data_IF_350012316361
#
_entry.id   IF_350012316361
#
_cell.length_a   1.000
_cell.length_b   1.000
_cell.length_c   1.000
_cell.angle_alpha   90.00
_cell.angle_beta   90.00
_cell.angle_gamma   90.00
#
_symmetry.space_group_name_H-M   'P 1'
#
loop_
_entity.id
_entity.type
_entity.pdbx_description
1 polymer ?
#
# COMPACT_ATOMS: atom_id res chain seq x y z
N UNK A 1 5.79 -23.64 -0.07
CA UNK A 1 5.78 -25.35 -0.40
C UNK A 1 4.28 -25.26 -0.23
N UNK A 2 3.28 -24.65 0.47
CA UNK A 2 2.08 -24.35 0.31
C UNK A 2 1.25 -24.27 -0.68
N UNK A 3 1.47 -23.46 -1.68
CA UNK A 3 1.23 -22.73 -2.69
C UNK A 3 1.78 -23.88 -3.42
N UNK A 4 2.78 -24.17 -3.93
CA UNK A 4 3.00 -25.35 -4.80
C UNK A 4 2.10 -26.81 -4.60
N UNK A 5 1.96 -27.02 -3.02
CA UNK A 5 0.74 -28.19 -2.69
C UNK A 5 -0.44 -28.30 -3.52
N UNK A 6 -0.78 -26.62 -3.46
CA UNK A 6 -1.79 -26.71 -3.74
C UNK A 6 -2.56 -26.68 -5.08
N UNK A 7 -1.15 -25.72 -5.68
CA UNK A 7 -1.18 -26.05 -7.73
C UNK A 7 -0.82 -27.31 -7.80
N UNK A 8 -0.12 -28.27 -7.57
CA UNK A 8 -0.13 -29.67 -7.78
C UNK A 8 -1.56 -30.44 -7.33
N UNK A 9 -2.00 -30.19 -6.58
CA UNK A 9 -3.33 -30.66 -5.53
C UNK A 9 -4.16 -30.34 -6.43
N UNK A 10 -4.73 -30.56 -7.63
CA UNK A 10 -5.87 -30.54 -8.72
C UNK A 10 -6.64 -29.25 -8.78
N UNK A 11 -5.82 -28.43 -7.92
CA UNK A 11 -6.04 -27.09 -7.80
C UNK A 11 -6.61 -26.33 -9.43
N UNK A 12 -7.55 -26.00 -9.73
CA UNK A 12 -7.49 -24.85 -11.14
C UNK A 12 -7.16 -23.71 -11.06
N UNK A 13 -7.14 -23.13 -10.10
CA UNK A 13 -6.45 -21.90 -9.91
C UNK A 13 -6.45 -21.56 -8.56
N UNK A 14 -5.14 -21.12 -8.08
CA UNK A 14 -4.41 -20.73 -6.97
C UNK A 14 -4.69 -19.11 -6.55
N UNK A 15 -5.04 -18.16 -6.16
CA UNK A 15 -5.50 -17.29 -5.61
C UNK A 15 -3.90 -16.90 -4.18
N UNK A 16 -3.42 -15.75 -3.96
CA UNK A 16 -2.87 -15.56 -3.18
C UNK A 16 -3.50 -14.09 -2.46
N UNK A 17 -4.04 -14.31 -0.99
CA UNK A 17 -4.03 -12.61 -1.16
C UNK A 17 -3.71 -12.38 0.19
N UNK A 18 -2.59 -11.62 0.16
CA UNK A 18 -1.69 -10.43 1.03
C UNK A 18 -1.98 -9.26 1.64
N UNK A 19 -2.88 -9.12 2.91
CA UNK A 19 -3.69 -8.18 3.36
C UNK A 19 -2.72 -6.56 3.56
N UNK A 20 -1.08 -7.32 3.62
CA UNK A 20 0.16 -6.55 3.33
C UNK A 20 0.85 -7.18 2.72
N UNK A 21 1.52 -6.32 1.44
CA UNK A 21 2.19 -6.82 0.31
C UNK A 21 3.16 -6.94 1.12
N UNK A 22 4.31 -8.45 0.74
CA UNK A 22 5.44 -8.58 1.63
C UNK A 22 6.77 -7.63 0.31
N UNK A 23 7.41 -6.64 1.10
CA UNK A 23 8.25 -6.14 0.44
C UNK A 23 7.87 -5.51 -0.45
N UNK A 24 6.74 -4.64 -0.01
CA UNK A 24 5.93 -4.12 -0.86
C UNK A 24 6.76 -2.35 -0.76
N UNK A 25 7.23 -2.01 0.01
CA UNK A 25 8.63 -0.78 0.32
C UNK A 25 9.71 -0.84 -0.59
N UNK A 26 10.03 -2.34 -1.07
CA UNK A 26 11.26 -2.33 -2.30
C UNK A 26 10.77 -2.37 -3.59
N UNK A 27 9.84 -1.68 -4.24
CA UNK A 27 8.75 -1.28 -5.33
C UNK A 27 9.92 -0.74 -5.87
N UNK A 28 10.83 0.03 -5.54
CA UNK A 28 11.74 0.71 -6.66
C UNK A 28 13.66 0.48 -6.44
N UNK A 29 14.12 0.43 -7.74
CA UNK A 29 15.55 0.59 -7.37
C UNK A 29 16.09 2.00 -7.43
N UNK A 30 16.94 2.56 -6.33
CA UNK A 30 17.52 3.91 -6.15
C UNK A 30 19.21 3.81 -6.23
N UNK A 31 19.84 2.72 -6.16
CA UNK A 31 20.96 1.92 -6.56
C UNK A 31 21.33 1.24 -6.59
N UNK A 32 22.55 0.30 -5.61
CA UNK A 32 22.58 -0.97 -5.26
C UNK A 32 21.53 -1.61 -4.42
N UNK A 33 20.36 -1.96 -4.85
CA UNK A 33 19.15 -2.28 -4.07
C UNK A 33 19.15 -3.58 -4.62
N UNK A 34 18.79 -4.58 -4.01
CA UNK A 34 17.53 -5.79 -4.82
C UNK A 34 15.66 -4.97 -5.44
N UNK A 35 15.40 -5.52 -6.33
CA UNK A 35 13.84 -5.41 -6.06
C UNK A 35 13.28 -6.53 -5.68
N UNK A 36 13.38 -6.13 -4.00
CA UNK A 36 12.33 -7.38 -3.41
C UNK A 36 11.24 -7.83 -4.49
N UNK A 37 10.05 -6.69 -3.98
CA UNK A 37 8.75 -7.05 -4.84
C UNK A 37 8.65 -7.12 -5.70
N UNK A 38 9.29 -6.75 -6.77
CA UNK A 38 9.02 -7.54 -7.85
C UNK A 38 9.50 -9.00 -8.31
N UNK A 39 10.75 -9.46 -6.99
CA UNK A 39 11.16 -10.68 -7.34
C UNK A 39 10.21 -11.77 -6.55
N UNK A 40 9.91 -11.33 -5.42
CA UNK A 40 8.69 -12.10 -4.91
C UNK A 40 7.29 -12.38 -5.73
N UNK A 41 6.73 -11.63 -6.40
CA UNK A 41 5.98 -11.50 -6.98
C UNK A 41 5.75 -12.17 -8.36
N UNK A 42 7.35 -12.29 -9.13
CA UNK A 42 7.31 -13.46 -10.28
C UNK A 42 7.69 -14.39 -9.36
N UNK A 43 8.13 -14.89 -8.20
CA UNK A 43 8.36 -16.20 -7.75
C UNK A 43 7.19 -16.51 -7.01
N UNK A 44 6.18 -16.08 -6.94
CA UNK A 44 4.73 -16.39 -6.34
C UNK A 44 3.98 -17.02 -7.88
N UNK A 45 4.77 -16.36 -8.99
CA UNK A 45 3.63 -16.87 -10.01
C UNK A 45 4.50 -18.13 -10.66
N UNK A 46 5.85 -18.06 -10.68
CA UNK A 46 6.07 -19.27 -11.08
C UNK A 46 5.90 -20.58 -10.19
N UNK A 47 5.48 -20.10 -8.78
CA UNK A 47 4.91 -21.23 -8.31
C UNK A 47 3.50 -22.10 -8.65
N UNK A 48 2.56 -20.94 -9.72
CA UNK A 48 1.80 -21.57 -9.93
C UNK A 48 0.59 -20.54 -9.56
N UNK A 49 0.75 -19.51 -9.20
CA UNK A 49 -0.13 -18.41 -8.52
C UNK A 49 -0.70 -17.46 -9.78
N UNK A 50 -2.28 -17.67 -9.73
CA UNK A 50 -3.20 -17.18 -10.97
C UNK A 50 -3.35 -15.84 -10.44
N UNK A 51 -3.26 -15.32 -9.64
CA UNK A 51 -3.69 -13.88 -9.12
C UNK A 51 -3.25 -13.74 -7.39
N UNK A 52 -3.15 -12.63 -7.26
CA UNK A 52 -2.32 -11.88 -6.12
C UNK A 52 -3.50 -10.67 -5.92
N UNK A 53 -3.65 -10.89 -4.36
CA UNK A 53 -4.76 -9.82 -4.25
C UNK A 53 -4.06 -9.16 -2.68
N UNK A 54 -3.97 -7.95 -3.17
CA UNK A 54 -3.69 -7.26 -1.82
C UNK A 54 -4.70 -5.80 -1.26
N UNK A 55 -3.99 -5.47 0.08
CA UNK A 55 -4.71 -3.72 0.12
C UNK A 55 -3.72 -3.15 0.52
N UNK A 56 -3.77 -1.64 0.00
CA UNK A 56 -3.30 -0.28 0.01
C UNK A 56 -1.70 -0.54 -0.11
N UNK A 57 -1.37 -1.64 -1.47
CA UNK A 57 -0.01 -1.16 -1.68
C UNK A 57 0.84 -0.03 -1.38
N UNK A 58 1.88 0.05 -1.27
CA UNK A 58 3.07 0.41 -0.88
C UNK A 58 3.03 1.76 -2.71
N UNK A 59 2.86 0.81 -3.55
CA UNK A 59 3.02 1.45 -4.66
C UNK A 59 2.72 0.75 -5.81
N UNK A 60 1.43 1.05 -6.23
CA UNK A 60 0.47 -0.13 -7.18
C UNK A 60 1.22 -0.35 -7.93
N UNK A 61 2.17 0.36 -8.98
CA UNK A 61 2.76 -0.13 -9.95
C UNK A 61 3.65 -0.86 -10.02
N UNK A 62 3.50 -1.92 -8.67
CA UNK A 62 4.45 -3.36 -8.74
C UNK A 62 3.77 -4.45 -9.43
N UNK A 63 3.05 -4.33 -9.79
CA UNK A 63 1.84 -4.63 -11.36
C UNK A 63 2.54 -4.99 -12.09
N UNK A 64 3.69 -4.51 -12.28
CA UNK A 64 3.90 -3.68 -13.64
C UNK A 64 5.72 -5.22 -13.73
N UNK A 65 6.08 -5.69 -12.90
CA UNK A 65 6.33 -6.76 -12.67
C UNK A 65 5.90 -8.26 -13.47
N UNK A 66 4.45 -8.01 -13.03
CA UNK A 66 4.24 -9.49 -13.64
C UNK A 66 3.09 -8.74 -14.51
N UNK A 67 3.27 -8.77 -15.73
CA UNK A 67 2.12 -7.89 -16.60
C UNK A 67 1.33 -8.86 -17.39
N UNK A 68 1.65 -9.92 -17.34
CA UNK A 68 0.79 -11.39 -17.63
C UNK A 68 -0.44 -12.28 -16.79
N UNK A 69 0.17 -11.81 -15.92
CA UNK A 69 -0.67 -12.14 -13.95
C UNK A 69 -1.31 -11.44 -13.68
N UNK A 70 -2.76 -12.11 -13.11
CA UNK A 70 -3.40 -10.99 -11.68
C UNK A 70 -2.70 -10.47 -10.95
N UNK A 71 -2.94 -9.14 -10.42
CA UNK A 71 -2.79 -8.25 -9.55
C UNK A 71 -3.98 -7.33 -8.78
N UNK A 72 -4.45 -7.60 -7.92
CA UNK A 72 -5.41 -6.32 -7.56
C UNK A 72 -5.51 -5.93 -6.37
N UNK A 73 -5.55 -4.80 -6.40
CA UNK A 73 -4.98 -3.72 -5.49
C UNK A 73 -6.02 -3.54 -4.70
N UNK A 74 -6.86 -3.51 -3.51
CA UNK A 74 -7.69 -2.73 -3.30
C UNK A 74 -7.70 -1.54 -1.93
N UNK A 75 -8.16 -0.85 -2.22
CA UNK A 75 -8.13 0.61 -0.93
C UNK A 75 -9.33 -0.18 -0.05
N UNK A 76 -8.62 0.03 1.26
CA UNK A 76 -9.57 -0.50 2.69
C UNK A 76 -10.72 0.69 2.99
N UNK A 77 -11.63 1.27 1.76
CA UNK A 77 -11.97 2.08 1.80
C UNK A 77 -13.37 1.96 2.74
N UNK A 78 -13.56 1.07 2.24
CA UNK A 78 -15.35 0.22 3.39
C UNK A 78 -15.00 0.12 4.39
N UNK A 79 -13.71 -0.37 5.11
CA UNK A 79 -13.72 -0.84 6.54
C UNK A 79 -13.35 0.74 6.89
N UNK A 80 -12.82 1.60 6.53
CA UNK A 80 -12.88 2.70 6.98
C UNK A 80 -13.83 3.24 7.38
N UNK A 81 -14.59 3.24 6.48
CA UNK A 81 -16.15 4.12 6.31
C UNK A 81 -17.13 3.59 7.67
N UNK A 82 -16.92 2.06 7.45
CA UNK A 82 -18.14 1.35 8.35
C UNK A 82 -17.21 1.72 9.80
N UNK A 83 -16.20 1.87 10.00
CA UNK A 83 -15.21 1.89 11.27
C UNK A 83 -15.75 3.49 11.83
N UNK A 84 -15.94 4.27 10.87
CA UNK A 84 -15.86 5.78 11.17
C UNK A 84 -17.48 5.43 11.47
N UNK A 85 -18.37 5.42 10.51
CA UNK A 85 -19.99 5.29 11.21
C UNK A 85 -20.36 4.34 12.26
N UNK A 86 -19.29 3.99 12.94
CA UNK A 86 -19.87 3.10 13.95
C UNK A 86 -19.83 3.68 15.51
N UNK A 87 -18.32 4.67 15.04
CA UNK A 87 -18.89 5.74 16.27
C UNK A 87 -19.72 6.95 15.90
N UNK A 88 -20.68 6.32 16.85
CA UNK A 88 -22.08 8.03 17.20
C UNK A 88 -21.27 8.87 17.66
N UNK A 89 -20.28 9.49 18.20
CA UNK A 89 -19.54 10.48 18.18
C UNK A 89 -18.80 11.50 17.43
N UNK A 90 -18.64 10.81 16.47
CA UNK A 90 -17.77 11.28 15.42
C UNK A 90 -18.54 11.99 14.38
N UNK A 91 -18.74 13.19 13.89
CA UNK A 91 -19.53 14.04 13.01
C UNK A 91 -18.75 13.89 11.68
N UNK A 92 -19.06 13.39 10.68
CA UNK A 92 -17.99 12.99 9.34
C UNK A 92 -18.84 14.26 8.08
N UNK A 93 -18.89 15.19 8.61
CA UNK A 93 -19.22 16.10 7.80
C UNK A 93 -17.49 17.49 7.40
N UNK A 94 -17.72 18.64 6.42
CA UNK A 94 -17.09 19.38 6.03
C UNK A 94 -16.45 20.23 7.39
N UNK A 95 -17.23 20.51 8.31
CA UNK A 95 -17.19 21.41 9.72
C UNK A 95 -17.00 20.82 10.90
N UNK A 96 -16.39 19.43 10.58
CA UNK A 96 -15.97 18.70 11.87
C UNK A 96 -15.33 17.73 12.01
N UNK A 97 -14.63 17.27 10.14
CA UNK A 97 -14.17 16.55 10.08
C UNK A 97 -13.12 16.84 9.01
N UNK A 98 -11.43 16.38 8.65
CA UNK A 98 -10.54 16.68 7.56
C UNK A 98 -9.65 15.48 8.20
N UNK A 99 -9.01 14.93 6.98
CA UNK A 99 -8.18 13.66 6.38
C UNK A 99 -7.23 14.70 6.17
N UNK A 100 -6.43 14.49 7.01
CA UNK A 100 -4.65 15.13 7.19
C UNK A 100 -3.63 14.13 6.48
N UNK A 101 -2.95 14.14 5.32
CA UNK A 101 -2.10 12.88 4.52
C UNK A 101 -0.93 13.47 5.41
N UNK A 102 0.13 12.31 6.35
CA UNK A 102 1.48 12.89 6.81
C UNK A 102 2.35 12.98 6.20
N UNK A 103 2.47 12.89 4.82
CA UNK A 103 3.52 13.18 4.03
C UNK A 103 3.05 12.97 2.87
N UNK A 104 3.71 13.69 1.57
CA UNK A 104 3.70 13.81 0.22
C UNK A 104 3.54 12.31 -0.59
N UNK A 105 3.74 11.29 -0.07
CA UNK A 105 3.99 9.97 -0.43
C UNK A 105 2.54 9.19 -0.02
N UNK A 106 1.92 9.99 0.89
CA UNK A 106 0.89 9.25 1.33
C UNK A 106 -0.58 10.14 0.99
N UNK A 107 -0.32 11.50 0.10
CA UNK A 107 -1.33 12.28 -0.14
C UNK A 107 -2.38 11.90 -1.15
N UNK A 108 -2.31 11.28 -2.40
CA UNK A 108 -2.90 10.01 -2.91
C UNK A 108 -3.99 9.28 -2.46
N UNK A 109 -3.76 8.80 -1.11
CA UNK A 109 -4.49 8.07 -0.58
C UNK A 109 -5.52 9.17 0.52
N UNK A 110 -4.85 9.50 0.58
CA UNK A 110 -5.57 11.20 1.45
C UNK A 110 -6.73 11.48 1.02
N UNK A 111 -6.70 11.92 -0.08
CA UNK A 111 -7.22 12.47 -1.12
C UNK A 111 -8.55 11.30 -1.75
N UNK A 112 -8.28 10.21 -1.85
CA UNK A 112 -9.13 9.26 -1.84
C UNK A 112 -10.12 8.90 -0.81
N UNK A 113 -9.86 8.81 0.51
CA UNK A 113 -10.00 8.90 1.49
C UNK A 113 -11.20 9.76 1.62
N UNK A 114 -10.80 11.04 1.52
CA UNK A 114 -11.41 12.16 1.49
C UNK A 114 -12.60 12.80 0.41
N UNK A 115 -12.67 12.58 -0.52
CA UNK A 115 -13.47 12.40 -1.32
C UNK A 115 -14.52 11.29 -0.82
N UNK A 116 -14.34 10.11 -0.88
CA UNK A 116 -15.07 8.93 -0.39
C UNK A 116 -16.14 9.82 0.63
N UNK A 117 -15.47 10.20 1.69
CA UNK A 117 -15.88 10.71 2.81
C UNK A 117 -16.75 12.36 2.71
N UNK A 118 -16.28 13.48 1.43
CA UNK A 118 -16.66 14.48 1.30
C UNK A 118 -16.68 15.19 1.94
N UNK A 119 -15.56 15.20 2.90
CA UNK A 119 -14.08 16.27 3.74
C UNK A 119 -13.25 16.78 3.25
N UNK A 120 -12.84 17.84 3.91
CA UNK A 120 -11.35 18.63 2.91
C UNK A 120 -10.07 17.84 3.85
N UNK A 121 -8.94 17.93 2.84
CA UNK A 121 -7.88 17.45 2.75
C UNK A 121 -6.83 18.48 3.20
N UNK A 122 -6.25 17.92 4.47
CA UNK A 122 -5.05 19.08 4.68
C UNK A 122 -3.61 17.90 4.59
N UNK A 123 -2.41 18.34 4.54
CA UNK A 123 -1.04 17.46 4.19
C UNK A 123 -0.26 18.23 4.80
N UNK A 124 0.83 17.31 5.99
CA UNK A 124 1.78 17.83 6.10
C UNK A 124 3.30 17.72 5.14
N UNK A 125 3.88 18.49 5.22
CA UNK A 125 5.21 18.76 4.55
C UNK A 125 6.21 17.71 5.52
N UNK A 126 7.19 16.76 5.26
CA UNK A 126 8.04 16.65 5.74
C UNK A 126 9.72 16.59 4.61
N UNK A 127 10.16 17.26 5.95
CA UNK A 127 11.93 17.32 5.28
C UNK A 127 12.59 16.60 5.99
N UNK A 128 13.87 15.87 4.94
CA UNK A 128 14.35 15.42 5.91
C UNK A 128 15.82 15.62 5.37
N UNK A 129 16.65 15.58 6.23
CA UNK A 129 18.14 15.34 6.32
C UNK A 129 18.59 14.84 5.84
N UNK A 130 19.06 15.27 4.43
CA UNK A 130 20.52 14.19 3.69
C UNK A 130 21.63 14.48 3.97
N UNK A 131 21.96 15.26 4.53
CA UNK A 131 23.58 15.14 5.03
C UNK A 131 23.80 14.76 5.94
N UNK A 132 23.09 13.71 6.69
CA UNK A 132 23.17 12.71 7.99
C UNK A 132 22.97 11.47 7.41
N UNK A 133 23.31 10.34 8.26
CA UNK A 133 22.56 9.17 7.87
C UNK A 133 22.48 8.54 9.07
N UNK A 134 21.40 8.11 9.97
CA UNK A 134 21.26 7.28 11.52
C UNK A 134 20.59 6.50 11.18
N UNK A 135 21.35 4.99 11.86
CA UNK A 135 20.73 4.18 12.03
C UNK A 135 20.23 3.47 10.08
N UNK A 136 21.54 4.19 9.48
CA UNK A 136 20.83 3.56 7.86
C UNK A 136 19.32 4.41 7.43
N UNK A 137 19.12 5.78 7.48
CA UNK A 137 17.79 6.55 7.16
C UNK A 137 18.83 7.93 7.87
N UNK A 138 17.63 9.03 6.54
CA UNK A 138 18.32 10.03 6.84
C UNK A 138 16.96 10.43 7.70
N UNK A 139 17.36 11.44 8.89
CA UNK A 139 16.36 11.69 9.18
C UNK A 139 15.42 12.52 9.47
N UNK A 140 14.21 12.72 10.01
CA UNK A 140 13.38 14.08 9.85
C UNK A 140 13.63 15.15 10.80
N UNK A 141 13.90 16.07 10.35
CA UNK A 141 14.44 17.19 10.52
C UNK A 141 13.09 18.38 11.06
N UNK A 142 12.10 18.18 10.23
CA UNK A 142 10.75 19.09 10.43
C UNK A 142 9.87 18.28 9.77
N UNK A 143 8.47 18.66 9.89
CA UNK A 143 7.35 18.65 9.87
C UNK A 143 6.59 20.00 9.90
N UNK A 144 6.24 20.72 8.79
CA UNK A 144 5.54 21.62 8.32
C UNK A 144 3.99 21.46 7.78
N UNK A 145 3.18 22.13 8.08
CA UNK A 145 1.70 21.84 7.60
C UNK A 145 1.60 23.30 6.78
#
# INVERSE_FOLDING_TARGET
KRIIGASIATAHRVNVIMPFLYEGRQHKRSGRESLDCAMMLEELIQMGVSNIITFDAHDPRVQNSIPLSGFDNFMPTYQYQALLNHDKTLKIDKDNLMVISPDEGAMSRAVYLANNLGVDMGMFYKRRDYSRVVNGRNPIVAHDS
#
